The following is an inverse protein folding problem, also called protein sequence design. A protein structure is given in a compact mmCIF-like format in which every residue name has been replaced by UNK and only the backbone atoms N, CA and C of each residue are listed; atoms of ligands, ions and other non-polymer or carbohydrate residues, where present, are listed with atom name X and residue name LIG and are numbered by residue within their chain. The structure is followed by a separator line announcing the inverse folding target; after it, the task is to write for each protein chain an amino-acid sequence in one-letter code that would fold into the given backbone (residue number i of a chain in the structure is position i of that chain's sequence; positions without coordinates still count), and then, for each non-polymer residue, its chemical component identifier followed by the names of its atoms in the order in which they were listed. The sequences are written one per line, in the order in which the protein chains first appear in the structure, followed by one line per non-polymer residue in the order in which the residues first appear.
data_IF_054373683884
#
_entry.id   IF_054373683884
#
_cell.length_a   1.000
_cell.length_b   1.000
_cell.length_c   1.000
_cell.angle_alpha   90.00
_cell.angle_beta   90.00
_cell.angle_gamma   90.00
#
_symmetry.space_group_name_H-M   'P 1'
#
loop_
_entity.id
_entity.type
_entity.pdbx_description
1 polymer ?
#
# COMPACT_ATOMS: atom_id res chain seq x y z
N UNK A 1 -21.60 42.57 3.33
CA UNK A 1 -20.12 42.11 2.69
C UNK A 1 -19.89 41.61 3.97
N UNK A 2 -19.16 42.43 4.78
CA UNK A 2 -18.16 41.37 5.82
C UNK A 2 -18.96 39.94 6.67
N UNK A 3 -20.23 40.74 6.75
CA UNK A 3 -21.17 39.30 7.72
C UNK A 3 -21.65 38.57 6.77
N UNK A 4 -21.72 38.72 5.57
CA UNK A 4 -22.41 37.85 4.56
C UNK A 4 -21.19 36.84 3.97
N UNK A 5 -19.73 37.15 3.90
CA UNK A 5 -18.61 36.35 3.86
C UNK A 5 -18.69 35.63 5.15
N UNK A 6 -18.72 36.32 6.27
CA UNK A 6 -18.55 35.06 7.54
C UNK A 6 -20.12 34.31 7.55
N UNK A 7 -21.02 34.30 7.29
CA UNK A 7 -22.03 33.37 7.26
C UNK A 7 -21.76 32.34 6.39
N UNK A 8 -21.23 32.43 4.79
CA UNK A 8 -20.83 31.77 3.95
C UNK A 8 -19.81 30.47 4.44
N UNK A 9 -18.32 31.18 4.91
CA UNK A 9 -17.23 30.33 5.16
C UNK A 9 -18.00 29.84 6.41
N UNK A 10 -18.72 29.79 7.11
CA UNK A 10 -19.71 29.03 8.30
C UNK A 10 -20.38 28.16 8.04
N UNK A 11 -21.20 28.27 6.58
CA UNK A 11 -22.60 27.25 5.99
C UNK A 11 -21.27 26.24 4.64
N UNK A 12 -20.18 26.55 4.76
CA UNK A 12 -18.85 25.60 3.79
C UNK A 12 -18.49 25.00 4.89
N UNK A 13 -18.10 25.41 5.95
CA UNK A 13 -17.83 24.26 7.35
C UNK A 13 -18.43 23.72 7.93
N UNK A 14 -19.98 23.92 7.90
CA UNK A 14 -20.60 22.82 8.32
C UNK A 14 -21.47 21.99 7.51
N UNK A 15 -20.70 22.28 6.18
CA UNK A 15 -21.04 20.90 5.43
C UNK A 15 -19.97 19.95 5.09
N UNK A 16 -18.55 20.74 4.95
CA UNK A 16 -17.38 20.15 5.55
C UNK A 16 -17.05 18.96 6.49
N UNK A 17 -17.75 19.35 7.76
CA UNK A 17 -17.71 18.64 8.83
C UNK A 17 -18.96 17.10 9.13
N UNK A 18 -20.12 17.75 8.19
CA UNK A 18 -20.65 16.51 7.84
C UNK A 18 -20.68 15.37 6.98
N UNK A 19 -19.75 16.16 5.76
CA UNK A 19 -19.08 15.03 5.01
C UNK A 19 -17.81 14.22 5.70
N UNK A 20 -16.95 14.83 6.51
CA UNK A 20 -15.94 13.48 7.21
C UNK A 20 -16.39 13.29 8.51
N UNK A 21 -17.73 13.66 8.92
CA UNK A 21 -18.70 12.40 9.68
C UNK A 21 -18.97 11.72 8.76
N UNK A 22 -19.08 11.38 7.90
CA UNK A 22 -19.87 10.54 7.02
C UNK A 22 -19.19 9.47 6.16
N UNK A 23 -17.62 10.29 6.37
CA UNK A 23 -16.22 9.80 5.47
C UNK A 23 -16.41 8.30 5.35
N UNK A 24 -17.03 7.48 6.37
CA UNK A 24 -17.04 5.68 6.84
C UNK A 24 -17.64 5.51 5.09
N UNK A 25 -18.83 5.83 5.09
CA UNK A 25 -19.25 5.42 3.86
C UNK A 25 -18.85 5.29 2.45
N UNK A 26 -17.82 6.07 2.08
CA UNK A 26 -16.95 5.64 1.00
C UNK A 26 -15.98 4.22 0.82
N UNK A 27 -15.40 4.35 2.32
CA UNK A 27 -14.24 2.63 1.53
C UNK A 27 -15.05 2.03 1.38
N UNK A 28 -16.38 1.90 2.87
CA UNK A 28 -17.38 0.63 3.06
C UNK A 28 -17.83 0.21 1.76
N UNK A 29 -18.53 1.57 0.67
CA UNK A 29 -19.12 1.07 -0.47
C UNK A 29 -18.31 0.93 -1.38
N UNK A 30 -16.70 1.31 -1.11
CA UNK A 30 -15.68 0.91 -2.03
C UNK A 30 -14.97 -0.65 -1.80
N UNK A 31 -15.17 -1.32 -1.17
CA UNK A 31 -15.13 -2.66 -0.20
C UNK A 31 -16.21 -3.33 -1.02
N UNK A 32 -17.73 -2.66 -0.64
CA UNK A 32 -19.36 -3.80 -1.56
C UNK A 32 -18.60 -3.56 -2.78
N UNK A 33 -18.27 -2.97 -3.53
CA UNK A 33 -18.71 -2.96 -5.17
C UNK A 33 -17.64 -3.92 -5.75
N UNK A 34 -16.26 -3.93 -4.82
CA UNK A 34 -14.92 -4.92 -5.02
C UNK A 34 -15.16 -6.33 -4.65
N UNK A 35 -15.95 -6.24 -3.76
CA UNK A 35 -16.57 -7.50 -3.01
C UNK A 35 -17.41 -8.22 -3.29
N UNK A 36 -18.24 -7.57 -4.72
CA UNK A 36 -19.60 -7.93 -5.41
C UNK A 36 -18.54 -7.68 -7.32
N UNK A 37 -17.41 -7.44 -7.43
CA UNK A 37 -16.85 -7.90 -8.49
C UNK A 37 -17.35 -7.23 -9.37
N UNK A 38 -18.17 -6.06 -9.46
CA UNK A 38 -18.72 -4.85 -9.64
C UNK A 38 -17.35 -4.44 -11.00
N UNK A 39 -16.26 -3.84 -10.67
CA UNK A 39 -15.49 -3.40 -11.38
C UNK A 39 -14.67 -4.28 -12.71
N UNK A 40 -14.59 -5.50 -12.48
CA UNK A 40 -14.48 -6.38 -13.13
C UNK A 40 -15.66 -7.17 -14.14
N UNK A 41 -16.95 -6.95 -13.57
CA UNK A 41 -18.41 -7.06 -14.07
C UNK A 41 -18.39 -5.77 -15.54
N UNK A 42 -18.07 -5.04 -15.06
CA UNK A 42 -18.04 -3.42 -15.91
C UNK A 42 -17.01 -3.67 -17.11
N UNK A 43 -15.95 -4.06 -16.82
CA UNK A 43 -14.72 -3.57 -17.94
C UNK A 43 -14.17 -5.35 -18.98
N UNK A 44 -15.42 -6.48 -18.66
CA UNK A 44 -15.89 -7.19 -18.66
C UNK A 44 -15.81 -7.32 -20.41
N UNK A 45 -14.79 -8.20 -20.56
CA UNK A 45 -13.65 -8.75 -22.13
C UNK A 45 -13.48 -7.22 -22.63
N UNK A 46 -12.57 -6.26 -21.95
CA UNK A 46 -11.92 -5.12 -21.93
C UNK A 46 -12.77 -4.13 -22.43
N UNK A 47 -13.65 -3.87 -22.50
CA UNK A 47 -15.29 -3.01 -22.79
C UNK A 47 -15.02 -2.27 -21.80
N UNK A 48 -15.38 -1.04 -22.21
CA UNK A 48 -16.06 -0.17 -20.78
C UNK A 48 -17.06 0.61 -20.76
N UNK A 49 -18.24 -0.24 -21.88
CA UNK A 49 -19.14 0.48 -22.23
C UNK A 49 -20.40 0.81 -20.73
N UNK A 50 -21.28 1.50 -20.80
CA UNK A 50 -21.79 2.23 -19.55
C UNK A 50 -22.90 1.10 -19.72
N UNK A 51 -22.82 0.77 -18.45
CA UNK A 51 -23.72 -0.34 -17.91
C UNK A 51 -25.25 0.09 -16.65
N UNK A 52 -26.36 0.01 -16.50
CA UNK A 52 -27.24 0.35 -15.66
C UNK A 52 -27.02 -0.69 -14.44
N UNK A 53 -27.21 -0.33 -12.87
CA UNK A 53 -27.39 -1.14 -12.04
C UNK A 53 -27.66 -2.35 -11.96
N UNK A 54 -29.00 -2.79 -12.90
CA UNK A 54 -29.78 -3.82 -13.27
C UNK A 54 -28.84 -4.50 -13.75
N UNK A 55 -27.66 -4.19 -14.90
CA UNK A 55 -27.13 -4.76 -16.08
C UNK A 55 -25.99 -4.97 -15.28
N UNK A 56 -25.20 -4.68 -14.52
CA UNK A 56 -24.63 -5.31 -13.53
C UNK A 56 -24.47 -6.58 -12.61
N UNK A 57 -25.61 -6.17 -11.94
CA UNK A 57 -26.67 -7.06 -11.10
C UNK A 57 -26.17 -8.68 -11.69
N UNK A 58 -27.45 -8.61 -13.19
CA UNK A 58 -26.86 -9.68 -13.81
C UNK A 58 -25.81 -10.39 -13.81
N UNK A 59 -24.67 -9.39 -14.04
CA UNK A 59 -23.25 -10.03 -14.61
C UNK A 59 -22.59 -10.56 -13.41
N UNK A 60 -22.78 -10.14 -11.99
CA UNK A 60 -21.78 -10.45 -10.94
C UNK A 60 -22.91 -11.17 -9.98
N UNK A 61 -24.18 -11.62 -10.30
CA UNK A 61 -25.07 -12.36 -9.58
C UNK A 61 -26.28 -12.71 -10.30
N UNK A 62 -25.62 -13.72 -11.21
CA UNK A 62 -26.35 -14.25 -12.53
C UNK A 62 -27.81 -14.93 -11.96
N UNK A 63 -27.58 -15.98 -10.81
CA UNK A 63 -28.53 -17.02 -10.53
C UNK A 63 -28.80 -16.30 -8.96
N UNK A 64 -28.89 -14.93 -8.46
CA UNK A 64 -29.53 -14.55 -7.60
C UNK A 64 -30.98 -14.19 -7.97
N UNK A 65 -32.21 -14.13 -7.56
CA UNK A 65 -33.52 -13.48 -7.41
C UNK A 65 -33.46 -12.72 -6.47
N UNK A 66 -33.73 -11.35 -6.67
CA UNK A 66 -34.44 -10.50 -5.53
C UNK A 66 -33.13 -9.73 -5.56
N UNK A 67 -31.84 -9.56 -6.05
CA UNK A 67 -30.84 -8.10 -5.69
C UNK A 67 -31.40 -6.81 -6.22
N UNK A 68 -31.04 -6.08 -5.44
CA UNK A 68 -31.64 -4.90 -4.93
C UNK A 68 -30.48 -3.93 -5.80
N UNK A 69 -31.24 -3.35 -7.22
CA UNK A 69 -30.47 -2.36 -8.21
C UNK A 69 -30.09 -1.37 -7.95
N UNK A 70 -31.27 -1.12 -7.20
CA UNK A 70 -31.29 0.75 -6.58
C UNK A 70 -30.14 0.86 -5.10
N UNK A 71 -30.10 -0.43 -4.76
CA UNK A 71 -29.29 -0.26 -3.68
C UNK A 71 -27.67 0.19 -4.58
N UNK A 72 -27.60 -0.98 -5.21
CA UNK A 72 -26.34 -0.91 -5.86
C UNK A 72 -26.77 0.41 -6.78
N UNK A 73 -27.09 1.16 -7.37
CA UNK A 73 -27.16 2.28 -7.98
C UNK A 73 -26.53 3.53 -6.93
N UNK A 74 -26.83 3.32 -5.76
CA UNK A 74 -27.15 4.35 -4.44
C UNK A 74 -25.37 3.83 -4.13
N UNK A 75 -24.95 2.99 -4.05
CA UNK A 75 -23.22 2.83 -4.07
C UNK A 75 -21.96 3.11 -4.69
N UNK A 76 -22.68 3.31 -6.52
CA UNK A 76 -22.19 3.75 -7.42
C UNK A 76 -22.38 5.38 -7.72
N UNK A 77 -23.42 5.60 -7.35
CA UNK A 77 -23.79 6.86 -7.24
C UNK A 77 -22.59 7.95 -6.11
N UNK A 78 -22.66 7.77 -5.02
CA UNK A 78 -21.91 7.82 -3.86
C UNK A 78 -20.19 7.81 -4.66
N UNK A 79 -19.65 6.53 -4.91
CA UNK A 79 -18.08 6.19 -5.78
C UNK A 79 -18.32 7.19 -6.79
N UNK A 80 -19.24 7.52 -7.67
CA UNK A 80 -18.88 8.70 -8.81
C UNK A 80 -18.46 9.79 -8.37
N UNK A 81 -19.12 10.01 -7.43
CA UNK A 81 -18.97 11.22 -6.54
C UNK A 81 -17.29 11.59 -6.24
N UNK A 82 -16.72 10.33 -5.84
CA UNK A 82 -15.31 10.61 -5.74
C UNK A 82 -14.50 9.91 -6.82
N UNK A 83 -14.81 10.11 -8.14
CA UNK A 83 -14.23 9.91 -9.15
C UNK A 83 -13.77 8.41 -9.96
N UNK A 84 -14.71 7.40 -8.83
CA UNK A 84 -14.37 5.57 -9.25
C UNK A 84 -15.15 5.36 -10.28
N UNK A 85 -16.50 5.79 -10.62
CA UNK A 85 -17.05 5.53 -11.63
C UNK A 85 -18.06 6.82 -12.72
N UNK A 86 -17.61 7.15 -13.67
CA UNK A 86 -18.23 8.22 -14.54
C UNK A 86 -19.90 7.66 -14.98
N UNK A 87 -20.60 8.53 -14.58
CA UNK A 87 -22.04 8.79 -14.51
C UNK A 87 -22.76 9.23 -15.59
N UNK A 88 -23.38 8.40 -16.64
CA UNK A 88 -23.68 8.90 -17.97
C UNK A 88 -25.40 8.40 -17.53
N UNK A 89 -25.96 9.69 -17.48
CA UNK A 89 -27.91 9.86 -17.54
C UNK A 89 -28.43 10.04 -18.92
N UNK A 90 -29.03 9.47 -19.25
CA UNK A 90 -30.21 9.75 -20.24
C UNK A 90 -31.52 9.01 -19.65
N UNK A 91 -31.99 10.47 -19.90
CA UNK A 91 -33.75 10.90 -18.67
C UNK A 91 -33.51 10.38 -17.31
N UNK A 92 -34.04 9.45 -17.13
CA UNK A 92 -34.41 8.74 -15.82
C UNK A 92 -33.46 7.68 -15.83
N UNK A 93 -32.38 6.79 -16.69
CA UNK A 93 -31.65 5.75 -16.61
C UNK A 93 -30.78 5.95 -16.34
N UNK A 94 -30.00 6.00 -15.61
CA UNK A 94 -28.47 6.01 -15.19
C UNK A 94 -27.57 4.74 -15.38
N UNK A 95 -26.56 5.28 -16.04
CA UNK A 95 -25.17 3.57 -16.28
C UNK A 95 -24.15 4.36 -15.83
N UNK A 96 -23.36 3.42 -15.53
CA UNK A 96 -22.09 3.59 -14.49
C UNK A 96 -20.85 3.10 -16.27
N UNK A 97 -20.03 3.46 -16.10
CA UNK A 97 -18.79 3.04 -16.61
C UNK A 97 -17.42 3.19 -15.53
N UNK A 98 -16.54 2.85 -15.75
CA UNK A 98 -15.11 2.75 -14.74
C UNK A 98 -14.45 4.55 -14.89
N UNK A 99 -13.84 5.20 -14.88
CA UNK A 99 -12.82 6.06 -14.74
C UNK A 99 -11.51 4.97 -14.75
N UNK A 100 -10.66 6.29 -14.72
CA UNK A 100 -8.97 5.86 -14.49
C UNK A 100 -8.72 5.43 -12.80
N UNK A 101 -9.48 5.72 -11.98
CA UNK A 101 -9.55 5.54 -11.27
C UNK A 101 -10.03 3.94 -10.67
N UNK A 102 -11.12 3.80 -11.13
CA UNK A 102 -12.36 2.83 -10.97
C UNK A 102 -11.30 1.82 -11.62
N UNK A 103 -10.67 1.59 -13.03
CA UNK A 103 -10.14 0.84 -13.62
C UNK A 103 -8.80 0.26 -12.64
N UNK A 104 -8.39 0.78 -12.33
CA UNK A 104 -7.33 0.49 -10.93
C UNK A 104 -8.18 -0.76 -10.34
N UNK A 105 -9.30 -1.22 -10.03
CA UNK A 105 -9.85 -1.89 -9.13
C UNK A 105 -10.38 -3.21 -10.18
N UNK A 106 -10.21 -2.99 -11.38
CA UNK A 106 -10.73 -4.22 -12.16
C UNK A 106 -9.38 -4.98 -12.53
N UNK A 107 -9.37 -6.32 -12.68
CA UNK A 107 -8.31 -7.32 -13.07
C UNK A 107 -7.74 -7.42 -14.40
N UNK A 108 -6.27 -7.12 -14.06
CA UNK A 108 -5.54 -6.76 -15.25
C UNK A 108 -5.28 -7.91 -16.01
N UNK A 109 -4.21 -8.07 -16.84
CA UNK A 109 -4.42 -9.45 -17.68
C UNK A 109 -3.07 -10.29 -17.21
N UNK A 110 -2.64 -9.71 -16.13
CA UNK A 110 -1.41 -10.47 -15.07
C UNK A 110 -2.08 -11.11 -13.98
N UNK A 111 -3.56 -10.60 -14.28
CA UNK A 111 -4.36 -11.18 -12.47
C UNK A 111 -4.13 -10.07 -11.22
N UNK A 112 -4.05 -8.70 -11.76
CA UNK A 112 -3.44 -7.82 -10.54
C UNK A 112 -4.31 -6.77 -10.64
N UNK A 113 -4.98 -6.34 -9.43
CA UNK A 113 -5.38 -4.87 -9.58
C UNK A 113 -5.67 -4.50 -7.99
N UNK A 114 -6.00 -3.28 -7.36
CA UNK A 114 -5.92 -2.93 -6.35
C UNK A 114 -7.16 -2.93 -5.45
N UNK A 115 -8.05 -4.15 -6.26
CA UNK A 115 -9.11 -4.48 -5.45
C UNK A 115 -8.66 -5.66 -4.12
N UNK A 116 -8.27 -6.19 -4.07
CA UNK A 116 -7.71 -7.02 -2.76
C UNK A 116 -6.90 -5.88 -1.60
N UNK A 117 -6.01 -4.91 -2.38
CA UNK A 117 -5.57 -3.72 -1.10
C UNK A 117 -6.50 -3.29 -0.36
N UNK A 118 -7.88 -2.78 -1.03
CA UNK A 118 -9.21 -2.19 -0.51
C UNK A 118 -9.59 -3.19 0.35
N UNK A 119 -10.22 -4.82 0.29
CA UNK A 119 -10.80 -5.62 0.52
C UNK A 119 -9.58 -6.05 2.02
N UNK A 120 -8.03 -6.02 1.61
CA UNK A 120 -7.07 -5.89 2.75
C UNK A 120 -7.82 -4.77 3.91
N UNK A 121 -8.06 -3.69 3.28
CA UNK A 121 -7.65 -2.84 4.88
C UNK A 121 -9.12 -2.29 5.42
N UNK A 122 -10.02 -3.18 4.96
CA UNK A 122 -11.10 -3.38 5.39
C UNK A 122 -11.89 -5.07 6.24
N UNK A 123 -10.71 -5.79 6.46
CA UNK A 123 -11.02 -6.82 6.78
C UNK A 123 -11.59 -6.83 8.36
N UNK A 124 -12.82 -7.51 9.21
CA UNK A 124 -13.38 -7.17 9.98
C UNK A 124 -12.47 -6.87 11.73
N UNK A 125 -10.95 -7.91 11.56
CA UNK A 125 -10.33 -7.41 12.63
C UNK A 125 -9.38 -6.47 12.35
N UNK A 126 -9.27 -5.66 11.06
CA UNK A 126 -8.60 -4.54 10.81
C UNK A 126 -9.38 -3.42 11.37
N UNK A 127 -10.70 -3.67 11.13
CA UNK A 127 -12.49 -2.66 11.34
C UNK A 127 -12.17 -2.41 12.45
N UNK A 128 -11.97 -3.39 13.19
CA UNK A 128 -12.40 -3.41 14.85
C UNK A 128 -10.93 -2.54 15.40
N UNK A 129 -10.04 -2.32 14.86
CA UNK A 129 -9.01 -1.38 15.95
C UNK A 129 -9.38 0.37 15.76
N UNK A 130 -9.75 0.40 14.66
CA UNK A 130 -10.03 2.22 14.48
C UNK A 130 -10.50 2.63 15.51
N UNK A 131 -11.73 2.51 15.96
CA UNK A 131 -12.41 2.79 17.25
C UNK A 131 -11.24 2.89 18.31
N UNK A 132 -10.09 2.59 18.71
CA UNK A 132 -9.32 2.30 19.53
C UNK A 132 -8.20 3.18 19.40
N UNK A 133 -7.96 3.80 17.80
CA UNK A 133 -6.70 4.86 17.38
C UNK A 133 -6.61 5.62 18.74
N UNK A 134 -7.38 6.50 19.18
CA UNK A 134 -7.27 7.15 20.06
C UNK A 134 -5.87 6.95 21.37
N UNK A 135 -6.42 5.42 21.67
CA UNK A 135 -5.29 4.96 22.67
C UNK A 135 -4.23 4.81 22.52
N UNK A 136 -3.54 4.72 21.47
CA UNK A 136 -2.22 5.20 21.08
C UNK A 136 -2.06 6.48 21.80
N UNK A 137 -2.86 7.14 21.84
CA UNK A 137 -2.57 8.64 21.74
C UNK A 137 -2.05 8.83 23.34
N UNK A 138 -3.38 8.13 24.25
CA UNK A 138 -3.76 8.19 25.52
C UNK A 138 -2.49 7.39 26.17
N UNK A 139 -1.72 6.18 25.51
CA UNK A 139 -0.85 5.45 26.30
C UNK A 139 0.10 5.18 24.86
N UNK A 140 1.30 5.55 24.14
CA UNK A 140 2.15 4.92 23.21
C UNK A 140 2.73 4.03 23.58
N UNK A 141 2.29 2.90 24.58
CA UNK A 141 2.65 1.40 24.43
C UNK A 141 1.27 0.53 24.36
N UNK A 142 0.37 0.91 23.82
CA UNK A 142 -0.96 0.52 23.92
C UNK A 142 -1.32 0.27 22.20
N UNK A 143 -1.14 -1.01 21.55
CA UNK A 143 -1.52 -1.01 19.94
C UNK A 143 -2.62 -0.96 20.07
N UNK A 144 -3.58 -0.61 19.28
CA UNK A 144 -4.94 -0.89 18.78
C UNK A 144 -5.21 -1.76 18.13
N UNK A 145 -4.43 -2.54 17.50
CA UNK A 145 -4.93 -3.81 16.53
C UNK A 145 -4.85 -4.90 17.86
N UNK A 146 -3.32 -4.86 19.04
CA UNK A 146 -3.31 -5.79 19.36
C UNK A 146 -4.38 -5.83 20.74
N UNK A 147 -5.22 -4.63 21.03
CA UNK A 147 -5.89 -4.56 21.98
C UNK A 147 -7.60 -5.04 21.48
N UNK A 148 -7.70 -4.74 20.53
CA UNK A 148 -9.28 -5.36 19.46
C UNK A 148 -9.01 -6.76 19.11
N UNK A 149 -7.91 -7.22 19.21
CA UNK A 149 -8.05 -8.63 18.38
C UNK A 149 -6.98 -10.12 19.38
N UNK A 150 -6.09 -9.48 20.47
CA UNK A 150 -5.87 -9.96 21.49
C UNK A 150 -3.84 -10.18 20.80
N UNK A 151 -3.55 -10.07 19.83
CA UNK A 151 -2.19 -10.69 18.94
C UNK A 151 -2.01 -9.19 18.13
N UNK A 152 -0.68 -9.44 17.63
CA UNK A 152 -0.21 -8.62 16.14
C UNK A 152 -0.49 -8.71 15.42
N UNK A 153 -0.96 -7.79 14.27
CA UNK A 153 -1.90 -8.13 12.65
C UNK A 153 -1.23 -8.85 11.71
N UNK A 154 0.35 -9.26 11.67
CA UNK A 154 1.28 -10.40 10.94
C UNK A 154 0.86 -11.45 11.90
N UNK A 155 0.97 -12.02 13.13
CA UNK A 155 0.58 -13.30 13.38
C UNK A 155 -1.05 -13.77 13.72
N UNK A 156 -2.15 -12.74 13.37
CA UNK A 156 -3.26 -12.90 13.45
C UNK A 156 -3.56 -13.13 12.23
N UNK A 157 -3.63 -12.70 11.08
CA UNK A 157 -3.73 -13.05 9.36
C UNK A 157 -2.76 -13.72 9.15
N UNK A 158 -1.61 -14.17 9.54
CA UNK A 158 -0.53 -15.51 9.31
C UNK A 158 -1.08 -16.65 9.56
N UNK A 159 -2.04 -16.83 10.83
CA UNK A 159 -2.96 -17.54 10.81
C UNK A 159 -3.93 -18.26 10.21
N UNK A 160 -4.15 -17.65 9.49
CA UNK A 160 -5.31 -17.59 8.86
C UNK A 160 -5.11 -17.73 7.26
N UNK A 161 -5.47 -18.72 6.64
CA UNK A 161 -4.96 -18.87 5.54
C UNK A 161 -5.80 -18.35 3.86
N UNK A 162 -6.96 -17.90 4.24
CA UNK A 162 -7.62 -16.66 3.65
C UNK A 162 -7.54 -15.37 3.69
N UNK A 163 -7.42 -15.17 4.92
CA UNK A 163 -6.96 -13.64 5.15
C UNK A 163 -5.35 -13.28 4.93
N UNK A 164 -4.22 -14.05 5.08
CA UNK A 164 -3.29 -14.23 4.46
C UNK A 164 -2.69 -14.40 3.07
N UNK A 165 -3.80 -14.78 2.26
CA UNK A 165 -3.69 -14.88 0.67
C UNK A 165 -4.20 -13.56 -0.11
N UNK A 166 -5.24 -13.26 0.99
CA UNK A 166 -5.83 -11.82 0.69
C UNK A 166 -4.39 -10.43 0.79
N UNK A 167 -4.09 -10.71 1.95
CA UNK A 167 -2.71 -10.01 2.30
C UNK A 167 -1.93 -9.91 0.51
N UNK A 168 -1.63 -10.75 0.79
CA UNK A 168 -0.45 -11.31 -0.76
C UNK A 168 -1.01 -11.09 -2.01
N UNK A 169 -2.13 -10.98 -1.99
CA UNK A 169 -2.71 -10.68 -3.65
C UNK A 169 -2.76 -9.37 -3.27
N UNK A 170 -3.03 -8.44 -2.32
CA UNK A 170 -3.37 -6.81 -2.10
C UNK A 170 -1.48 -6.13 -1.91
N UNK A 171 -0.78 -6.88 -1.63
CA UNK A 171 0.72 -6.73 -1.83
C UNK A 171 1.13 -6.83 -2.85
N UNK A 172 0.87 -7.85 -4.33
CA UNK A 172 1.13 -8.35 -4.77
C UNK A 172 0.66 -6.82 -6.23
N UNK A 173 -0.66 -6.77 -6.12
CA UNK A 173 -1.31 -5.50 -6.86
C UNK A 173 -1.16 -4.37 -6.99
N UNK A 174 -0.61 -3.93 -5.42
CA UNK A 174 0.59 -2.49 -5.71
C UNK A 174 2.04 -2.10 -5.48
N UNK A 175 2.47 -3.77 -5.16
CA UNK A 175 3.96 -3.56 -5.47
C UNK A 175 4.73 -3.83 -7.15
N UNK A 176 3.70 -4.45 -7.63
CA UNK A 176 4.38 -4.92 -9.19
C UNK A 176 4.16 -3.68 -10.30
N UNK A 177 2.87 -2.76 -10.28
CA UNK A 177 2.88 -1.70 -10.67
C UNK A 177 4.22 -0.69 -10.58
N UNK A 178 4.42 -0.70 -8.97
CA UNK A 178 5.35 0.01 -8.69
C UNK A 178 6.72 -0.53 -9.13
N UNK A 179 7.18 -1.50 -8.65
CA UNK A 179 8.22 -2.14 -9.35
C UNK A 179 8.73 -2.17 -10.96
N UNK A 180 6.88 -2.07 -11.80
CA UNK A 180 7.67 -1.81 -13.19
C UNK A 180 8.40 -0.83 -13.32
N UNK A 181 7.80 0.53 -12.40
CA UNK A 181 7.78 1.81 -12.87
C UNK A 181 9.57 2.06 -12.60
N UNK A 182 10.10 1.55 -11.10
CA UNK A 182 11.31 1.76 -10.63
C UNK A 182 12.14 0.98 -11.87
N UNK A 183 12.10 -0.49 -12.32
CA UNK A 183 12.36 -0.75 -13.06
C UNK A 183 13.10 -0.07 -14.64
N UNK A 184 12.16 0.97 -14.86
CA UNK A 184 12.11 1.99 -16.09
C UNK A 184 13.03 3.48 -15.90
N UNK A 185 12.84 3.60 -14.28
CA UNK A 185 13.51 5.04 -14.07
C UNK A 185 14.69 5.33 -13.51
N UNK A 186 14.72 4.17 -12.70
CA UNK A 186 15.87 3.77 -12.19
C UNK A 186 17.27 2.93 -12.20
N UNK A 187 18.10 3.88 -12.59
CA UNK A 187 19.46 3.15 -12.87
C UNK A 187 20.45 2.16 -11.86
N UNK A 188 19.86 2.29 -10.42
CA UNK A 188 20.70 1.82 -9.20
C UNK A 188 21.14 0.62 -9.25
N UNK A 189 20.59 -0.84 -9.36
CA UNK A 189 21.04 -1.80 -10.41
C UNK A 189 22.14 -2.06 -11.19
N UNK A 190 22.29 -1.18 -11.89
CA UNK A 190 23.00 -1.11 -13.02
C UNK A 190 24.84 -1.38 -12.17
N UNK A 191 25.79 -2.33 -12.80
CA UNK A 191 26.70 -2.90 -11.62
C UNK A 191 26.34 -4.02 -10.33
N UNK A 192 25.43 -4.11 -10.08
CA UNK A 192 25.17 -4.86 -8.73
C UNK A 192 25.24 -6.59 -9.34
N UNK A 193 26.22 -7.49 -8.67
CA UNK A 193 26.29 -8.48 -9.41
C UNK A 193 25.60 -9.52 -8.02
N UNK A 194 25.89 -9.24 -6.50
CA UNK A 194 25.42 -9.73 -5.38
C UNK A 194 24.04 -8.66 -4.79
N UNK A 195 23.03 -8.90 -4.81
CA UNK A 195 21.66 -8.42 -4.78
C UNK A 195 21.24 -8.71 -3.46
N UNK A 196 20.86 -8.34 -1.97
CA UNK A 196 19.93 -8.96 -1.33
C UNK A 196 18.46 -7.97 -1.08
N UNK A 197 17.62 -8.50 -0.85
CA UNK A 197 16.42 -8.26 -0.74
C UNK A 197 15.78 -8.09 0.65
N UNK A 198 15.61 -7.52 1.55
CA UNK A 198 15.54 -7.61 3.19
C UNK A 198 13.90 -7.30 3.31
N UNK A 199 13.08 -7.98 4.19
CA UNK A 199 12.36 -8.29 3.93
C UNK A 199 11.12 -8.28 2.28
N UNK A 200 11.97 -9.26 1.90
CA UNK A 200 11.36 -9.62 0.36
C UNK A 200 10.51 -10.52 0.35
N UNK A 201 10.11 -11.23 1.80
CA UNK A 201 8.90 -11.75 1.78
C UNK A 201 8.95 -13.35 0.77
N UNK A 202 8.06 -13.58 -0.45
CA UNK A 202 8.40 -14.58 -1.30
C UNK A 202 8.87 -14.27 -2.35
N UNK A 203 9.76 -13.32 -2.80
CA UNK A 203 11.04 -12.64 -3.74
C UNK A 203 10.34 -11.99 -4.70
N UNK A 204 9.18 -11.47 -4.97
CA UNK A 204 9.01 -11.35 -6.16
C UNK A 204 9.48 -9.86 -6.70
N UNK A 205 10.07 -8.92 -5.68
CA UNK A 205 10.35 -7.98 -5.81
C UNK A 205 11.77 -8.30 -6.77
N UNK A 206 12.55 -9.27 -6.17
CA UNK A 206 14.27 -9.66 -6.65
C UNK A 206 14.06 -9.84 -7.97
N UNK A 207 12.86 -11.20 -7.91
CA UNK A 207 12.50 -12.04 -9.30
C UNK A 207 12.53 -10.96 -10.66
N UNK A 208 11.50 -9.69 -10.22
CA UNK A 208 11.65 -8.65 -11.14
C UNK A 208 12.91 -8.08 -11.51
N UNK A 209 13.30 -7.59 -10.48
CA UNK A 209 14.71 -6.95 -10.84
C UNK A 209 15.65 -7.75 -11.41
N UNK A 210 16.03 -8.55 -10.86
CA UNK A 210 17.14 -9.87 -11.63
C UNK A 210 16.50 -10.53 -13.14
N UNK A 211 14.97 -10.53 -13.73
CA UNK A 211 14.69 -10.51 -14.74
C UNK A 211 15.16 -8.87 -15.96
N UNK A 212 15.19 -7.97 -14.78
CA UNK A 212 15.13 -6.98 -15.95
C UNK A 212 16.92 -6.69 -15.90
N UNK A 213 17.64 -6.96 -14.58
CA UNK A 213 19.13 -6.69 -14.64
C UNK A 213 19.64 -8.29 -14.75
N UNK A 214 20.09 -9.14 -15.67
CA UNK A 214 20.96 -10.16 -15.52
C UNK A 214 22.27 -10.22 -15.11
N UNK A 215 22.65 -8.63 -14.81
CA UNK A 215 24.04 -8.40 -14.37
C UNK A 215 23.80 -9.21 -12.46
N UNK A 216 22.85 -8.98 -11.94
CA UNK A 216 22.57 -9.42 -10.59
C UNK A 216 22.63 -10.92 -10.70
N UNK A 217 23.87 -11.58 -10.82
CA UNK A 217 24.22 -13.00 -10.65
C UNK A 217 23.35 -13.87 -9.83
N UNK A 218 23.83 -13.31 -8.18
CA UNK A 218 23.29 -13.83 -7.17
C UNK A 218 22.37 -12.67 -6.33
N UNK A 219 21.16 -13.17 -5.94
CA UNK A 219 20.03 -13.05 -5.34
C UNK A 219 19.89 -13.43 -3.73
N UNK A 220 19.62 -12.98 -3.59
CA UNK A 220 19.29 -13.06 -1.86
C UNK A 220 17.97 -12.71 -1.14
N UNK A 221 16.84 -13.54 -1.52
CA UNK A 221 15.68 -12.92 -0.60
C UNK A 221 16.26 -13.30 0.89
N UNK A 222 16.02 -12.33 1.84
CA UNK A 222 16.15 -12.34 3.66
C UNK A 222 15.24 -11.97 4.31
N UNK A 223 14.18 -12.76 4.81
CA UNK A 223 13.33 -12.39 5.76
C UNK A 223 13.15 -13.20 6.68
N UNK A 224 12.04 -13.54 7.53
CA UNK A 224 12.68 -14.28 8.76
C UNK A 224 12.25 -15.99 8.60
N UNK A 225 12.50 -17.12 9.39
CA UNK A 225 12.40 -18.41 8.78
C UNK A 225 11.44 -19.02 8.34
N UNK A 226 10.37 -18.60 9.20
CA UNK A 226 9.41 -19.02 8.65
C UNK A 226 8.38 -18.44 7.69
N UNK A 227 9.16 -16.91 7.00
CA UNK A 227 8.22 -16.36 5.53
C UNK A 227 8.99 -16.96 4.66
N UNK A 228 10.31 -17.00 4.74
CA UNK A 228 10.99 -17.32 3.58
C UNK A 228 11.03 -19.20 3.53
N UNK A 229 10.61 -20.44 4.06
CA UNK A 229 10.12 -21.68 4.37
C UNK A 229 8.98 -21.88 3.79
N UNK A 230 8.29 -20.48 3.63
CA UNK A 230 6.76 -20.77 2.45
C UNK A 230 7.20 -19.82 1.25
N UNK A 231 8.32 -19.40 0.78
CA UNK A 231 8.22 -19.20 -0.42
C UNK A 231 8.44 -19.93 -1.60
N UNK A 232 8.12 -19.67 -2.53
CA UNK A 232 8.14 -20.48 -4.18
C UNK A 232 9.88 -20.52 -4.46
N UNK A 233 10.35 -21.47 -4.63
CA UNK A 233 11.61 -21.97 -5.32
C UNK A 233 11.51 -20.78 -6.76
N UNK A 234 12.52 -19.57 -6.64
CA UNK A 234 13.05 -18.99 -7.80
C UNK A 234 14.11 -19.25 -8.51
N UNK A 235 14.28 -19.36 -9.50
CA UNK A 235 15.69 -19.73 -10.17
C UNK A 235 16.30 -18.54 -9.85
N UNK A 236 17.57 -18.56 -10.14
CA UNK A 236 18.72 -17.87 -9.11
C UNK A 236 18.58 -16.72 -8.31
N UNK A 237 17.64 -16.98 -7.11
CA UNK A 237 17.47 -16.65 -6.08
C UNK A 237 17.67 -17.57 -5.08
N UNK A 238 18.38 -17.32 -3.68
CA UNK A 238 18.47 -17.89 -2.75
C UNK A 238 17.29 -16.94 -1.58
N UNK A 239 16.90 -18.36 -1.09
CA UNK A 239 16.03 -17.86 0.32
C UNK A 239 16.52 -18.16 1.51
N UNK A 240 17.25 -16.89 2.08
CA UNK A 240 17.61 -17.18 3.53
C UNK A 240 16.81 -16.25 4.55
N UNK A 241 16.56 -17.39 5.66
CA UNK A 241 16.00 -17.01 6.69
C UNK A 241 17.04 -16.83 7.96
N UNK A 242 16.50 -15.40 8.56
CA UNK A 242 16.84 -14.45 9.57
C UNK A 242 16.44 -13.28 9.97
N UNK A 243 17.09 -12.16 10.95
CA UNK A 243 16.81 -11.12 11.95
C UNK A 243 17.67 -10.39 11.38
N UNK A 244 16.87 -9.03 10.36
CA UNK A 244 17.82 -7.98 10.37
C UNK A 244 18.14 -7.38 11.41
N UNK A 245 17.45 -7.22 12.78
CA UNK A 245 18.02 -6.76 13.72
C UNK A 245 19.13 -6.85 14.28
N UNK A 246 19.53 -8.31 14.05
CA UNK A 246 21.25 -9.07 14.13
C UNK A 246 22.18 -9.29 12.95
N UNK A 247 21.97 -9.29 11.60
CA UNK A 247 22.99 -9.53 10.58
C UNK A 247 21.86 -9.50 9.67
N UNK A 248 22.49 -8.74 8.15
CA UNK A 248 22.04 -9.11 6.80
C UNK A 248 22.99 -9.47 6.07
N UNK A 249 22.75 -10.71 4.98
CA UNK A 249 23.93 -11.28 4.29
C UNK A 249 24.65 -9.91 3.31
N UNK A 250 26.04 -10.47 3.60
CA UNK A 250 26.83 -9.47 2.58
C UNK A 250 26.47 -9.24 1.28
N UNK A 251 26.32 -8.02 0.26
CA UNK A 251 25.59 -8.21 -0.45
C UNK A 251 26.41 -6.86 -1.36
N UNK A 252 26.72 -6.50 -2.45
CA UNK A 252 27.14 -5.13 -3.45
C UNK A 252 26.00 -4.19 -3.31
N UNK A 253 24.84 -4.52 -3.32
CA UNK A 253 23.53 -3.86 -2.52
C UNK A 253 22.90 -4.09 -1.97
N UNK A 254 21.68 -3.53 -1.32
CA UNK A 254 20.79 -4.14 -0.54
C UNK A 254 19.10 -3.42 -0.57
N UNK A 255 18.39 -4.21 -1.03
CA UNK A 255 17.03 -3.63 -1.34
C UNK A 255 16.73 -3.51 -0.09
N UNK A 256 15.44 -2.61 -0.27
CA UNK A 256 14.34 -3.06 1.04
C UNK A 256 13.18 -2.31 0.17
N UNK A 257 11.79 -2.52 0.40
CA UNK A 257 10.55 -1.84 0.13
C UNK A 257 9.37 -2.46 1.26
N UNK A 258 9.01 -1.41 1.95
CA UNK A 258 7.96 -0.83 2.93
C UNK A 258 8.64 -1.56 3.75
N UNK A 259 9.79 -1.30 4.23
CA UNK A 259 10.11 -2.32 5.76
C UNK A 259 10.56 -1.04 7.18
N UNK A 260 10.71 0.01 6.46
CA UNK A 260 11.38 1.02 7.76
C UNK A 260 10.18 1.54 8.08
N UNK A 261 8.79 1.67 7.91
CA UNK A 261 7.77 2.07 8.38
C UNK A 261 6.75 1.55 9.38
N UNK A 262 7.41 0.41 9.85
CA UNK A 262 6.59 -0.13 10.88
C UNK A 262 7.47 0.17 12.09
N UNK A 263 8.88 0.53 11.88
CA UNK A 263 9.64 0.48 12.87
C UNK A 263 9.98 2.11 13.94
N UNK A 264 10.60 1.94 14.87
CA UNK A 264 10.94 3.28 15.51
C UNK A 264 11.88 3.94 15.05
N UNK A 265 12.60 5.11 15.19
CA UNK A 265 13.68 5.75 14.35
C UNK A 265 15.25 4.89 15.45
N UNK A 266 14.83 4.17 16.29
CA UNK A 266 16.18 3.85 17.03
C UNK A 266 16.61 2.19 16.09
N UNK A 267 15.15 1.23 15.64
CA UNK A 267 15.26 0.38 15.20
C UNK A 267 15.49 0.47 13.65
N UNK A 268 14.84 1.45 12.99
CA UNK A 268 15.46 1.77 11.70
C UNK A 268 16.99 1.98 11.88
N UNK A 269 17.96 2.94 12.51
CA UNK A 269 19.14 2.92 12.90
C UNK A 269 19.55 2.01 13.06
N UNK A 270 19.19 0.71 13.65
CA UNK A 270 20.07 -0.63 13.86
C UNK A 270 20.00 -1.38 12.57
N UNK A 271 18.77 -1.55 11.61
CA UNK A 271 19.00 -2.23 10.55
C UNK A 271 19.22 -1.46 9.34
N UNK A 272 19.83 -0.33 9.59
CA UNK A 272 20.32 0.19 9.02
C UNK A 272 21.89 0.35 8.86
N UNK A 273 22.55 0.85 10.27
CA UNK A 273 23.84 -0.09 10.61
C UNK A 273 24.47 -1.35 10.31
N UNK A 274 23.26 -2.39 10.60
CA UNK A 274 23.64 -3.91 9.83
C UNK A 274 23.40 -3.98 8.32
N UNK A 275 22.71 -2.88 7.65
CA UNK A 275 23.26 -2.79 5.83
C UNK A 275 24.50 -2.35 5.89
N UNK A 276 25.00 -1.29 6.44
CA UNK A 276 26.27 -0.43 6.42
C UNK A 276 27.45 -1.55 6.48
N UNK A 277 27.28 -2.44 7.56
CA UNK A 277 28.42 -3.44 8.24
C UNK A 277 27.98 -4.80 7.03
N UNK A 278 27.50 -4.93 6.46
CA UNK A 278 26.77 -5.63 5.36
C UNK A 278 27.21 -5.34 3.80
N UNK A 279 27.92 -4.28 3.37
CA UNK A 279 27.78 -3.73 2.32
C UNK A 279 29.26 -3.62 2.27
N UNK A 280 30.03 -3.88 0.96
CA UNK A 280 31.35 -3.11 0.62
C UNK A 280 31.39 -1.75 0.58
N UNK A 281 32.58 -1.16 0.69
CA UNK A 281 33.01 0.26 0.16
C UNK A 281 32.85 0.51 -1.42
N UNK A 282 31.54 1.67 -1.57
CA UNK A 282 30.80 1.83 -2.27
C UNK A 282 29.73 1.41 -2.69
N UNK A 283 29.43 0.41 -1.38
CA UNK A 283 27.78 -0.40 -1.85
C UNK A 283 26.72 0.56 -0.90
N UNK A 284 25.73 0.01 -1.78
CA UNK A 284 24.46 0.74 -1.11
C UNK A 284 23.34 0.37 -0.73
N UNK A 285 22.57 0.85 0.06
CA UNK A 285 21.09 0.46 0.52
C UNK A 285 19.77 1.26 0.10
N UNK A 286 18.86 0.51 -0.97
CA UNK A 286 18.27 0.73 -2.10
C UNK A 286 16.91 1.23 -1.11
N UNK A 287 16.25 1.73 -0.56
CA UNK A 287 14.88 1.91 0.19
C UNK A 287 13.86 2.13 -0.44
N UNK A 288 12.98 1.90 -0.60
CA UNK A 288 11.55 2.12 -1.44
C UNK A 288 10.26 2.41 -0.37
N UNK A 289 9.98 3.43 0.25
CA UNK A 289 9.30 3.97 1.53
C UNK A 289 8.53 5.21 0.81
N UNK A 290 7.19 5.21 1.67
CA UNK A 290 6.27 6.27 1.55
C UNK A 290 7.08 7.46 2.34
N UNK A 291 7.54 8.77 1.91
CA UNK A 291 7.84 9.77 2.22
C UNK A 291 7.40 10.96 2.15
N UNK A 292 6.75 11.13 3.25
CA UNK A 292 6.10 12.32 3.52
C UNK A 292 6.70 14.19 3.23
N UNK A 293 5.58 14.86 2.77
CA UNK A 293 6.00 16.03 2.61
C UNK A 293 6.24 16.97 3.75
N UNK A 294 7.04 17.88 3.44
CA UNK A 294 7.72 18.50 5.05
C UNK A 294 6.18 19.20 5.19
N UNK A 295 5.30 19.59 4.02
CA UNK A 295 4.01 20.79 4.73
C UNK A 295 2.54 19.78 4.15
N UNK A 296 2.00 20.25 4.66
CA UNK A 296 0.91 19.37 4.90
C UNK A 296 -0.67 20.02 3.85
N UNK A 297 -0.96 19.69 2.63
CA UNK A 297 -1.57 19.87 1.71
C UNK A 297 -3.03 18.94 1.77
N UNK A 298 -3.70 19.89 0.95
CA UNK A 298 -4.87 18.99 0.20
C UNK A 298 -5.33 18.14 -0.82
N UNK A 299 -3.81 17.82 -1.15
CA UNK A 299 -3.38 17.22 -2.41
C UNK A 299 -4.14 15.75 -2.02
N UNK A 300 -4.15 14.95 -3.26
CA UNK A 300 -4.30 13.63 -2.98
C UNK A 300 -3.47 12.73 -2.13
N UNK A 301 -2.26 13.03 -2.84
CA UNK A 301 -0.55 12.51 -2.76
C UNK A 301 -0.39 12.55 -1.48
N UNK A 302 -0.47 13.71 -1.11
CA UNK A 302 -0.92 13.88 0.43
C UNK A 302 -1.71 13.20 1.77
N UNK A 303 -2.59 13.27 1.56
CA UNK A 303 -3.57 12.40 2.08
C UNK A 303 -3.17 11.15 1.89
N UNK A 304 -3.08 10.40 1.09
CA UNK A 304 -2.78 9.24 1.08
C UNK A 304 -1.57 8.67 2.11
N UNK A 305 -0.76 9.45 1.59
CA UNK A 305 1.07 9.23 2.93
C UNK A 305 0.27 9.22 4.07
N UNK A 306 -0.22 10.77 4.43
CA UNK A 306 -0.80 10.77 5.58
C UNK A 306 -1.70 9.59 6.55
N UNK A 307 -2.77 9.39 5.60
CA UNK A 307 -3.66 8.35 5.82
C UNK A 307 -2.67 6.78 5.99
N UNK A 308 -1.98 6.55 5.16
CA UNK A 308 -0.97 5.55 5.63
C UNK A 308 -0.29 5.77 6.71
N UNK A 309 0.35 6.53 6.86
CA UNK A 309 0.76 6.70 8.35
C UNK A 309 0.25 6.70 9.55
N UNK A 310 -1.52 6.73 9.52
CA UNK A 310 -2.42 6.64 10.38
C UNK A 310 -2.84 5.10 10.79
N UNK A 311 -2.98 4.37 9.49
CA UNK A 311 -3.05 3.26 9.17
C UNK A 311 -1.86 1.93 10.07
N UNK A 312 -0.85 2.44 9.89
CA UNK A 312 0.55 1.79 10.50
C UNK A 312 0.45 1.77 11.88
N UNK A 313 0.11 3.20 12.54
CA UNK A 313 0.32 3.45 14.08
C UNK A 313 -1.02 2.39 14.54
N UNK A 314 -2.39 2.36 13.83
CA UNK A 314 -3.25 1.65 14.12
C UNK A 314 -3.03 0.24 14.25
N UNK A 315 -2.66 -0.46 12.96
CA UNK A 315 -2.91 -1.75 12.60
C UNK A 315 -1.43 -2.21 12.86
N UNK A 316 -0.22 -1.92 12.96
CA UNK A 316 0.97 -2.77 13.06
C UNK A 316 1.67 -2.22 14.20
N UNK A 317 1.95 -0.79 14.48
CA UNK A 317 2.36 -0.60 15.31
C UNK A 317 2.40 1.45 15.82
N UNK A 318 1.92 1.55 16.89
CA UNK A 318 1.92 3.31 17.49
C UNK A 318 3.21 3.84 17.37
N UNK A 319 4.32 2.72 17.35
CA UNK A 319 5.74 3.70 17.58
C UNK A 319 6.04 3.50 16.20
N UNK A 320 5.57 3.08 14.90
CA UNK A 320 5.95 3.31 13.49
C UNK A 320 5.49 4.71 12.81
N UNK A 321 6.41 4.62 11.92
CA UNK A 321 5.74 6.18 11.33
C UNK A 321 6.41 5.99 9.84
N UNK A 322 5.81 6.68 9.12
CA UNK A 322 6.37 7.18 7.67
C UNK A 322 7.62 8.80 8.22
N UNK A 323 8.18 8.60 7.13
CA UNK A 323 9.14 9.63 7.78
C UNK A 323 9.27 11.01 6.55
N UNK A 324 9.55 12.10 6.40
CA UNK A 324 10.18 12.80 5.63
C UNK A 324 11.61 12.59 5.30
N UNK A 325 11.96 13.35 4.02
CA UNK A 325 13.27 12.97 3.11
C UNK A 325 14.36 12.84 4.38
N UNK A 326 14.29 14.23 5.07
CA UNK A 326 15.40 14.97 5.79
C UNK A 326 15.24 14.04 7.31
N UNK A 327 14.30 13.08 7.69
CA UNK A 327 14.29 12.52 8.62
C UNK A 327 15.20 10.73 8.07
N UNK A 328 14.58 10.55 6.78
CA UNK A 328 15.54 9.64 6.53
C UNK A 328 17.05 9.34 6.08
N UNK A 329 17.34 10.80 5.70
CA UNK A 329 18.77 11.12 5.59
C UNK A 329 19.28 12.08 6.90
N UNK A 330 18.88 12.00 7.73
CA UNK A 330 18.97 11.83 9.38
C UNK A 330 20.04 10.25 10.07
N UNK A 331 18.67 9.58 9.46
CA UNK A 331 18.84 7.83 9.91
C UNK A 331 20.43 7.23 9.53
N UNK A 332 19.81 8.04 7.68
CA UNK A 332 21.45 7.51 6.51
C UNK A 332 22.76 7.73 7.31
N UNK A 333 23.24 9.32 7.90
CA UNK A 333 24.24 9.38 8.56
C UNK A 333 24.21 8.86 9.92
N UNK A 334 23.27 8.71 10.77
CA UNK A 334 23.45 7.83 11.89
C UNK A 334 23.87 6.97 12.19
N UNK A 335 23.69 6.28 10.80
CA UNK A 335 23.69 4.71 10.66
C UNK A 335 25.17 4.56 10.03
N UNK A 336 25.59 6.02 9.31
CA UNK A 336 27.49 5.71 8.76
C UNK A 336 27.27 6.12 7.40
N UNK A 337 26.22 5.84 6.63
CA UNK A 337 26.26 6.42 5.25
C UNK A 337 26.62 7.90 5.01
N UNK A 338 27.72 8.07 4.63
CA UNK A 338 27.93 9.49 4.20
C UNK A 338 27.48 10.45 3.17
N UNK A 339 26.73 9.35 2.18
CA UNK A 339 26.08 9.98 1.09
C UNK A 339 24.19 9.32 0.89
N UNK A 340 23.76 10.49 1.07
CA UNK A 340 22.23 10.09 0.13
C UNK A 340 21.37 10.89 -0.83
N UNK A 341 20.24 10.31 -1.91
CA UNK A 341 20.05 10.73 -2.73
C UNK A 341 18.16 10.03 -2.46
N UNK A 342 17.67 10.70 -2.92
CA UNK A 342 15.76 10.78 -3.20
C UNK A 342 15.56 10.40 -4.71
N UNK A 343 14.92 9.80 -4.81
CA UNK A 343 14.59 9.90 -6.44
C UNK A 343 13.10 9.94 -6.60
N UNK A 344 12.07 10.36 -7.29
CA UNK A 344 10.90 10.40 -7.44
C UNK A 344 10.08 10.33 -8.61
N UNK A 345 10.03 8.56 -8.64
CA UNK A 345 9.47 7.98 -9.56
C UNK A 345 8.28 7.20 -9.68
N UNK A 346 7.75 7.32 -8.41
CA UNK A 346 6.42 6.96 -8.21
C UNK A 346 6.08 8.01 -7.41
N UNK A 347 4.02 8.07 -7.19
CA UNK A 347 3.80 8.77 -6.51
C UNK A 347 3.78 8.87 -5.02
N UNK A 348 3.50 7.66 -4.52
CA UNK A 348 3.41 6.81 -3.30
C UNK A 348 4.96 6.64 -2.87
N UNK A 349 5.58 5.92 -3.65
CA UNK A 349 6.95 5.16 -3.09
C UNK A 349 7.98 6.66 -3.47
N UNK A 350 8.84 6.58 -2.41
CA UNK A 350 10.53 7.43 -2.82
C UNK A 350 11.60 6.44 -3.18
N UNK A 351 12.68 5.93 -4.18
CA UNK A 351 13.33 5.65 -4.20
C UNK A 351 14.23 5.96 -3.08
N UNK A 352 14.92 6.05 -2.24
CA UNK A 352 16.41 6.19 -1.30
C UNK A 352 17.34 5.37 -1.78
N UNK A 353 18.33 5.38 -1.74
CA UNK A 353 19.48 5.37 -2.01
C UNK A 353 20.66 5.92 -0.48
N UNK A 354 21.56 5.08 -0.06
CA UNK A 354 22.37 5.75 0.96
C UNK A 354 23.72 4.48 0.91
N UNK A 355 24.27 5.45 0.37
CA UNK A 355 25.69 5.24 -0.37
C UNK A 355 26.84 5.07 0.61
N UNK A 356 27.65 3.59 0.55
CA UNK A 356 28.73 3.98 2.02
C UNK A 356 30.16 4.45 1.78
#
# INVERSE_FOLDING_TARGET
MADEETSESRNQARLKILELANMISVPMSLNAVVRLNVPDAIWQGGSNSPLTASQILTRVLPSRDGADAENLQRLLRMLSSYGVFEEHLNGSERKYSLTDVGRTLATDADGLSYGPYVLQHHQDALVSAWPLVHEAVVDPTTEPFVKANGEPAYDYYGKKPEMNGLMQKAMSGVSVPFMKAILEGYDGFKGVQKLVDVGGSAGDCLRMIQRKHPNVREGINFDLPEVVAKAPPISGIIHVGGDMFKSIPEADAIFMKWVLTTWTDDECKLIMENCFKALPEGGKLIACEPVLPNETDDSHRTRALLEGDIFVMTIYRAKGKHRTEDEFRKLGLAAGFPNFRAFYIDYFYTVLEFQK
#
